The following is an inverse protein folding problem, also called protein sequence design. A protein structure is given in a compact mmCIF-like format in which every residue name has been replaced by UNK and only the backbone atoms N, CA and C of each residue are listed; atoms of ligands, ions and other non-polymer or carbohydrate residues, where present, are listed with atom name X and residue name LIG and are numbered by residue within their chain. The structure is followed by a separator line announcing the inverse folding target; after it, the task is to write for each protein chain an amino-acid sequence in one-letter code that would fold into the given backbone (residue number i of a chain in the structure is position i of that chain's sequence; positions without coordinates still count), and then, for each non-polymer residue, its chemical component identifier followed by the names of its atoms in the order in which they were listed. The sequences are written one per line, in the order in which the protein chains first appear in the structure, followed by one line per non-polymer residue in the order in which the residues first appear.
data_IF_584436977563
#
_entry.id   IF_584436977563
#
_cell.length_a   1.000
_cell.length_b   1.000
_cell.length_c   1.000
_cell.angle_alpha   90.00
_cell.angle_beta   90.00
_cell.angle_gamma   90.00
#
_symmetry.space_group_name_H-M   'P 1'
#
loop_
_entity.id
_entity.type
_entity.pdbx_description
1 polymer ?
#
# COMPACT_ATOMS: atom_id res chain seq x y z
N UNK A 1 -1.39 -20.63 4.14
CA UNK A 1 -0.72 -20.27 2.85
C UNK A 1 -0.36 -19.43 3.50
N UNK A 2 1.17 -19.53 2.50
CA UNK A 2 2.00 -18.36 3.19
C UNK A 2 2.06 -16.70 2.08
N UNK A 3 1.54 -16.17 2.60
CA UNK A 3 1.39 -14.44 1.88
C UNK A 3 2.45 -14.40 0.56
N UNK A 4 3.86 -15.14 0.75
CA UNK A 4 4.61 -14.69 -0.30
C UNK A 4 4.39 -15.40 -1.71
N UNK A 5 3.86 -16.67 -1.40
CA UNK A 5 3.08 -17.25 -2.44
C UNK A 5 2.09 -17.06 -3.24
N UNK A 6 1.36 -16.24 -2.58
CA UNK A 6 -0.08 -15.13 -3.41
C UNK A 6 0.91 -14.39 -3.70
N UNK A 7 1.61 -13.58 -3.16
CA UNK A 7 2.90 -12.31 -4.24
C UNK A 7 3.27 -12.57 -5.55
N UNK A 8 3.84 -13.77 -5.50
CA UNK A 8 4.43 -14.21 -6.97
C UNK A 8 3.40 -14.80 -7.76
N UNK A 9 2.04 -15.56 -7.51
CA UNK A 9 1.69 -15.59 -8.75
C UNK A 9 0.64 -14.09 -8.69
N UNK A 10 0.35 -13.73 -8.23
CA UNK A 10 0.11 -11.67 -8.42
C UNK A 10 0.50 -11.16 -9.31
N UNK A 11 2.04 -11.07 -9.37
CA UNK A 11 2.96 -10.60 -9.74
C UNK A 11 3.20 -10.92 -11.37
N UNK A 12 2.83 -12.85 -11.33
CA UNK A 12 3.10 -13.51 -12.48
C UNK A 12 1.49 -13.16 -13.39
N UNK A 13 0.70 -13.03 -12.65
CA UNK A 13 -0.67 -12.75 -13.02
C UNK A 13 -0.99 -11.28 -13.68
N UNK A 14 -0.17 -10.18 -13.39
CA UNK A 14 0.02 -8.94 -13.81
C UNK A 14 0.67 -9.14 -15.16
N UNK A 15 2.13 -9.61 -15.13
CA UNK A 15 2.84 -9.83 -16.30
C UNK A 15 2.30 -10.66 -17.52
N UNK A 16 1.14 -11.81 -17.53
CA UNK A 16 0.15 -12.61 -18.35
C UNK A 16 -1.30 -11.20 -18.53
N UNK A 17 -0.89 -10.10 -17.88
CA UNK A 17 -1.94 -9.41 -18.36
C UNK A 17 -1.50 -7.93 -19.41
N UNK A 18 -0.38 -7.94 -19.65
CA UNK A 18 1.05 -7.38 -20.79
C UNK A 18 1.34 -5.81 -19.56
N UNK A 19 1.15 -5.82 -18.35
CA UNK A 19 1.41 -4.58 -17.67
C UNK A 19 2.69 -4.78 -17.67
N UNK A 20 3.43 -3.37 -18.17
CA UNK A 20 5.11 -2.93 -17.92
C UNK A 20 5.84 -3.43 -16.96
N UNK A 21 6.78 -4.57 -17.06
CA UNK A 21 8.00 -4.46 -16.08
C UNK A 21 7.98 -4.19 -14.62
N UNK A 22 8.72 -2.02 -15.05
CA UNK A 22 8.29 -1.11 -14.17
C UNK A 22 7.06 -1.20 -13.74
N UNK A 23 5.80 -1.45 -13.72
CA UNK A 23 4.58 -1.46 -12.66
C UNK A 23 4.89 -2.23 -12.08
N UNK A 24 5.36 -3.48 -12.53
CA UNK A 24 5.45 -4.87 -11.91
C UNK A 24 6.29 -4.45 -10.72
N UNK A 25 7.38 -4.13 -10.93
CA UNK A 25 8.44 -3.65 -9.82
C UNK A 25 8.51 -2.50 -8.60
N UNK A 26 7.38 -2.07 -9.56
CA UNK A 26 6.82 -0.77 -8.58
C UNK A 26 5.75 -1.79 -7.50
N UNK A 27 5.45 -2.26 -7.91
CA UNK A 27 4.06 -3.00 -7.34
C UNK A 27 5.16 -3.79 -6.76
N UNK A 28 5.48 -4.62 -6.81
CA UNK A 28 6.31 -5.70 -5.63
C UNK A 28 6.71 -5.52 -4.83
N UNK A 29 7.73 -3.92 -5.31
CA UNK A 29 8.17 -3.38 -3.83
C UNK A 29 7.45 -3.09 -2.61
N UNK A 30 6.15 -2.43 -3.34
CA UNK A 30 5.38 -1.56 -2.71
C UNK A 30 4.34 -3.11 -2.01
N UNK A 31 4.11 -4.06 -1.95
CA UNK A 31 4.08 -4.96 -1.91
C UNK A 31 4.83 -5.80 -1.09
N UNK A 32 5.94 -6.11 -1.30
CA UNK A 32 7.02 -6.55 -0.05
C UNK A 32 7.19 -5.76 0.84
N UNK A 33 7.23 -4.65 0.94
CA UNK A 33 7.53 -3.69 2.25
C UNK A 33 6.08 -3.85 2.89
N UNK A 34 4.66 -3.80 2.45
CA UNK A 34 3.98 -3.83 3.12
C UNK A 34 3.52 -5.30 3.91
N UNK A 35 3.98 -6.74 3.15
CA UNK A 35 4.06 -7.79 4.17
C UNK A 35 5.16 -8.48 4.89
N UNK A 36 5.93 -7.37 4.61
CA UNK A 36 7.20 -7.58 5.59
C UNK A 36 6.82 -6.78 6.93
N UNK A 37 6.29 -5.53 7.14
CA UNK A 37 5.54 -5.17 8.08
C UNK A 37 4.30 -5.61 9.16
N UNK A 38 3.75 -6.36 7.95
CA UNK A 38 2.66 -7.45 8.70
C UNK A 38 3.38 -8.67 9.10
N UNK A 39 4.07 -9.43 8.59
CA UNK A 39 5.23 -10.50 9.08
C UNK A 39 6.18 -10.16 10.59
N UNK A 40 6.31 -8.40 10.62
CA UNK A 40 6.97 -8.26 11.81
C UNK A 40 5.84 -7.78 12.98
N UNK A 41 4.43 -7.77 12.46
CA UNK A 41 3.23 -7.51 13.61
C UNK A 41 2.85 -9.46 13.78
N UNK A 42 3.77 -9.95 13.26
CA UNK A 42 2.92 -11.56 13.34
C UNK A 42 1.80 -12.06 12.48
N UNK A 43 1.87 -11.19 11.34
CA UNK A 43 0.60 -11.73 10.46
C UNK A 43 1.19 -12.10 9.33
N UNK A 44 1.39 -13.61 8.99
CA UNK A 44 1.60 -13.87 7.72
C UNK A 44 0.66 -15.53 6.64
N UNK A 45 -0.16 -15.03 7.30
CA UNK A 45 -1.79 -15.46 6.50
C UNK A 45 -2.58 -14.18 5.92
N UNK A 46 -2.75 -14.64 4.74
CA UNK A 46 -3.57 -13.55 3.78
C UNK A 46 -5.33 -13.46 4.48
N UNK A 47 -5.69 -14.43 4.78
CA UNK A 47 -7.19 -14.05 5.94
C UNK A 47 -7.04 -13.45 6.84
N UNK A 48 -5.69 -13.59 7.67
CA UNK A 48 -5.63 -12.86 8.98
C UNK A 48 -5.49 -11.00 8.72
N UNK A 49 -5.67 -10.45 7.30
CA UNK A 49 -5.00 -9.45 7.07
C UNK A 49 -6.74 -8.47 7.03
N UNK A 50 -6.88 -7.45 8.03
CA UNK A 50 -8.25 -6.31 8.09
C UNK A 50 -7.79 -5.26 7.98
N UNK A 51 -9.15 -4.49 7.08
CA UNK A 51 -9.05 -3.16 7.36
C UNK A 51 -7.93 -2.39 7.84
N UNK A 52 -8.41 -2.63 9.21
CA UNK A 52 -7.42 -1.46 10.38
C UNK A 52 -5.93 -2.33 10.39
N UNK A 53 -5.40 -3.19 9.53
CA UNK A 53 -4.01 -3.55 9.12
C UNK A 53 -3.50 -2.56 8.24
N UNK A 54 -4.28 -2.70 7.02
CA UNK A 54 -4.03 -1.48 5.86
C UNK A 54 -4.13 0.16 6.29
N UNK A 55 -5.17 0.56 7.17
CA UNK A 55 -5.48 1.93 7.96
C UNK A 55 -3.83 2.16 8.95
N UNK A 56 -3.67 0.88 9.44
CA UNK A 56 -2.89 1.52 10.58
C UNK A 56 -1.45 1.66 9.46
N UNK A 57 -1.32 0.72 8.62
CA UNK A 57 0.12 0.50 8.08
C UNK A 57 0.10 2.11 7.07
N UNK A 58 -0.99 2.66 6.13
CA UNK A 58 -0.52 3.49 5.75
C UNK A 58 -0.74 4.76 6.33
N UNK A 59 -1.34 4.94 7.76
CA UNK A 59 -1.10 5.89 8.29
C UNK A 59 0.32 6.00 9.10
N UNK A 60 1.38 4.95 9.26
CA UNK A 60 2.74 4.69 9.47
C UNK A 60 3.45 5.35 8.14
N UNK A 61 2.76 5.27 6.96
CA UNK A 61 3.85 5.62 5.81
C UNK A 61 3.76 6.96 5.86
N UNK A 62 2.15 7.74 6.67
CA UNK A 62 2.22 9.24 6.25
C UNK A 62 3.03 9.86 7.76
N UNK A 63 2.72 8.85 8.98
CA UNK A 63 3.55 10.04 10.01
C UNK A 63 5.16 9.82 10.02
N UNK A 64 5.48 8.05 10.27
CA UNK A 64 7.16 7.73 10.53
C UNK A 64 7.77 7.62 9.61
N UNK A 65 7.21 7.10 7.90
CA UNK A 65 8.07 6.60 7.06
C UNK A 65 8.88 7.87 6.43
N UNK A 66 10.02 7.97 6.16
CA UNK A 66 10.57 8.96 5.44
C UNK A 66 11.20 8.35 4.07
N UNK A 67 11.33 9.02 2.87
CA UNK A 67 11.82 8.55 1.55
C UNK A 67 13.46 7.96 1.97
N UNK A 68 14.29 8.23 1.15
CA UNK A 68 15.97 8.08 0.76
C UNK A 68 16.11 9.70 0.99
N UNK A 69 15.34 10.60 0.74
CA UNK A 69 15.29 11.83 0.77
C UNK A 69 15.48 12.26 2.07
N UNK A 70 14.84 11.70 3.09
CA UNK A 70 14.17 12.56 4.27
C UNK A 70 13.40 13.04 4.01
N UNK A 71 12.37 12.80 2.93
CA UNK A 71 10.75 13.62 2.75
C UNK A 71 9.98 12.55 3.05
N UNK A 72 8.32 13.22 3.85
CA UNK A 72 7.14 12.37 3.90
C UNK A 72 6.95 11.84 2.62
N UNK A 73 6.33 10.69 2.66
CA UNK A 73 5.67 10.08 1.25
C UNK A 73 4.69 10.97 0.49
N UNK A 74 4.52 11.37 -0.68
CA UNK A 74 4.09 12.11 -1.84
C UNK A 74 2.28 11.59 -1.80
N UNK A 75 1.18 12.29 -1.55
CA UNK A 75 0.12 11.73 -2.15
C UNK A 75 0.00 11.26 -2.91
N UNK A 76 0.70 10.90 -4.28
CA UNK A 76 0.77 10.71 -5.60
C UNK A 76 1.20 8.89 -5.00
N UNK A 77 1.81 9.18 -4.26
CA UNK A 77 2.91 7.78 -4.14
C UNK A 77 1.85 6.97 -3.14
N UNK A 78 1.28 7.72 -2.28
CA UNK A 78 0.64 6.76 -1.32
C UNK A 78 -0.56 6.24 -1.73
N UNK A 79 -1.07 7.20 -3.10
CA UNK A 79 -2.35 6.33 -4.08
C UNK A 79 -1.78 5.36 -4.89
N UNK A 80 -0.28 5.70 -5.24
CA UNK A 80 0.01 4.25 -5.67
C UNK A 80 0.24 2.76 -4.45
N UNK A 81 0.41 3.16 -3.22
CA UNK A 81 0.20 2.19 -2.50
C UNK A 81 -1.38 1.52 -2.16
N UNK A 82 -2.29 2.35 -2.38
CA UNK A 82 -3.75 1.73 -2.06
C UNK A 82 -3.58 0.66 -3.77
N UNK A 83 -4.21 1.36 -4.73
CA UNK A 83 -3.84 0.68 -6.03
C UNK A 83 -2.98 -0.42 -6.00
N UNK A 84 -2.09 -0.84 -5.50
CA UNK A 84 -1.28 -1.74 -5.47
C UNK A 84 -1.95 -2.54 -4.74
N UNK A 85 -2.14 -2.61 -3.26
CA UNK A 85 -2.86 -2.93 -2.13
C UNK A 85 -4.49 -3.95 -2.28
N UNK A 86 -5.03 -2.97 -2.74
CA UNK A 86 -6.86 -2.92 -3.56
C UNK A 86 -6.71 -4.06 -4.62
N UNK A 87 -5.32 -3.90 -5.49
CA UNK A 87 -4.90 -5.03 -6.87
C UNK A 87 -4.97 -6.37 -6.18
N UNK A 88 -3.78 -6.29 -5.36
CA UNK A 88 -3.40 -7.75 -4.54
C UNK A 88 -4.90 -8.59 -3.94
N UNK A 89 -5.31 -7.69 -3.09
CA UNK A 89 -6.02 -8.76 -2.25
C UNK A 89 -6.98 -8.73 -3.31
N UNK A 90 -7.95 -8.09 -4.07
CA UNK A 90 -8.98 -8.12 -5.14
C UNK A 90 -8.51 -9.24 -5.76
N UNK A 91 -7.59 -9.84 -6.13
CA UNK A 91 -6.87 -10.92 -6.81
C UNK A 91 -7.34 -11.87 -5.90
N UNK A 92 -6.44 -12.20 -4.61
CA UNK A 92 -6.61 -13.35 -3.61
C UNK A 92 -8.80 -13.59 -3.20
N UNK A 93 -9.30 -12.57 -3.18
CA UNK A 93 -11.04 -12.59 -2.97
C UNK A 93 -10.89 -13.50 -4.60
N UNK A 94 -10.73 -13.20 -5.33
CA UNK A 94 -11.51 -13.36 -6.69
C UNK A 94 -10.54 -14.94 -7.52
N UNK A 95 -9.63 -15.42 -6.76
CA UNK A 95 -9.12 -16.70 -6.34
C UNK A 95 -10.24 -17.44 -5.39
N UNK A 96 -10.80 -16.84 -4.59
CA UNK A 96 -10.82 -17.46 -3.10
C UNK A 96 -9.82 -17.87 -2.60
N UNK A 97 -8.66 -17.34 -2.47
CA UNK A 97 -7.77 -17.33 -1.32
C UNK A 97 -7.91 -16.84 0.11
N UNK A 98 -8.90 -15.83 -0.01
CA UNK A 98 -9.46 -14.64 0.80
C UNK A 98 -10.90 -14.97 1.03
N UNK A 99 -11.93 -14.82 2.07
CA UNK A 99 -13.53 -14.49 1.54
C UNK A 99 -13.98 -13.34 0.89
N UNK A 100 -12.83 -12.34 1.82
CA UNK A 100 -13.66 -10.73 1.86
C UNK A 100 -12.42 -10.06 1.56
N UNK A 101 -11.90 -9.17 0.44
CA UNK A 101 -11.16 -8.27 0.39
C UNK A 101 -11.11 -7.13 1.45
N UNK A 102 -10.00 -6.78 2.34
CA UNK A 102 -10.14 -5.56 3.33
C UNK A 102 -10.43 -4.07 2.78
N UNK A 103 -10.21 -4.18 1.91
CA UNK A 103 -10.71 -3.00 0.98
C UNK A 103 -11.97 -2.83 0.91
N UNK A 104 -12.47 -3.70 0.78
CA UNK A 104 -14.14 -3.85 0.56
C UNK A 104 -14.63 -3.53 -0.65
N UNK A 105 -15.40 -3.33 -1.19
CA UNK A 105 -16.40 -3.16 -2.51
C UNK A 105 -16.32 -1.63 -2.67
N UNK A 106 -16.45 -0.82 -1.84
CA UNK A 106 -16.45 0.72 -1.99
C UNK A 106 -15.87 1.54 -1.10
N UNK A 107 -15.09 1.62 -0.59
CA UNK A 107 -13.84 2.04 0.64
C UNK A 107 -12.50 2.26 -0.32
N UNK A 108 -12.31 3.56 -0.74
CA UNK A 108 -10.79 4.12 -0.92
C UNK A 108 -10.71 4.58 0.74
N UNK A 109 -9.67 4.62 1.18
CA UNK A 109 -9.52 5.01 2.78
C UNK A 109 -9.52 6.61 2.49
N UNK A 110 -10.35 7.24 3.51
CA UNK A 110 -9.66 8.60 3.43
C UNK A 110 -8.41 8.82 3.88
N UNK A 111 -7.87 9.43 2.82
CA UNK A 111 -6.29 9.84 2.22
C UNK A 111 -6.25 11.13 3.60
N UNK A 112 -5.52 10.96 4.41
CA UNK A 112 -4.95 11.99 5.72
C UNK A 112 -5.10 13.43 5.25
N UNK A 113 -5.64 14.55 5.28
CA UNK A 113 -6.07 15.32 4.64
C UNK A 113 -3.80 16.11 4.76
N UNK A 114 -3.07 16.23 3.72
CA UNK A 114 -2.20 17.02 3.60
C UNK A 114 -1.74 17.98 4.67
N UNK A 115 -0.63 17.96 5.24
CA UNK A 115 -0.17 18.69 6.20
C UNK A 115 -1.17 20.35 5.82
N UNK A 116 -1.47 21.05 5.95
CA UNK A 116 -1.41 22.73 5.65
C UNK A 116 -0.07 23.25 5.45
N UNK A 117 -0.06 23.98 4.08
CA UNK A 117 0.86 24.33 3.91
C UNK A 117 1.91 25.32 4.69
N UNK A 118 3.02 25.27 5.23
CA UNK A 118 3.37 26.43 6.28
C UNK A 118 2.65 28.14 6.05
N UNK A 119 1.97 28.54 6.95
CA UNK A 119 1.54 29.57 6.44
C UNK A 119 2.88 30.74 6.14
N UNK A 120 2.64 31.59 5.07
CA UNK A 120 3.83 32.05 4.06
C UNK A 120 4.39 33.25 5.21
N UNK A 121 6.06 33.03 5.36
CA UNK A 121 6.71 33.76 5.62
C UNK A 121 5.86 35.68 5.41
N UNK A 122 5.59 35.79 6.47
CA UNK A 122 5.23 37.56 6.24
C UNK A 122 6.61 38.37 5.66
N UNK A 123 6.47 39.72 4.90
CA UNK A 123 7.42 40.01 4.41
C UNK A 123 8.44 40.81 5.10
N UNK A 124 8.66 40.37 6.42
CA UNK A 124 8.70 41.67 7.46
C UNK A 124 10.28 40.88 7.84
N UNK A 125 11.24 40.06 7.29
CA UNK A 125 12.64 39.92 6.97
C UNK A 125 13.19 39.84 5.82
N UNK A 126 13.97 41.33 5.24
CA UNK A 126 14.30 41.71 4.32
C UNK A 126 15.11 42.89 5.19
#
# INVERSE_FOLDING_TARGET
MMIDAELSDYLASLRARGLSEDTIRRRKGTLTRFLRHLVEKGISEPSAVTQEHIDTYLFFLTQEYRTAQGKPISVHHLRSYHESLKGFFGRLEKKGTILRSPYGLKNLPRLPRPPSLPEVLTPEEI
#
